data_IF_329945409044
#
_entry.id   IF_329945409044
#
_cell.length_a   1.000
_cell.length_b   1.000
_cell.length_c   1.000
_cell.angle_alpha   90.00
_cell.angle_beta   90.00
_cell.angle_gamma   90.00
#
_symmetry.space_group_name_H-M   'P 1'
#
loop_
_entity.id
_entity.type
_entity.pdbx_description
1 polymer ?
#
# COMPACT_ATOMS: atom_id res chain seq x y z
N UNK A 1 -11.28 8.75 -0.52
CA UNK A 1 -11.71 7.39 -0.09
C UNK A 1 -12.50 6.72 -2.23
N UNK A 2 -13.57 7.73 -2.10
CA UNK A 2 -14.67 7.21 -3.49
C UNK A 2 -14.10 7.74 -4.43
N UNK A 3 -13.49 9.46 -4.42
CA UNK A 3 -12.87 9.58 -6.02
C UNK A 3 -11.60 8.80 -6.44
N UNK A 4 -10.65 7.75 -4.92
CA UNK A 4 -9.25 7.45 -5.51
C UNK A 4 -9.31 6.04 -5.33
N UNK A 5 -9.09 5.69 -3.52
CA UNK A 5 -9.09 4.43 -3.50
C UNK A 5 -9.86 3.32 -4.32
N UNK A 6 -11.36 3.63 -3.77
CA UNK A 6 -12.05 2.77 -4.25
C UNK A 6 -12.29 2.45 -5.47
N UNK A 7 -11.63 3.37 -6.55
CA UNK A 7 -11.94 3.10 -8.03
C UNK A 7 -10.32 2.45 -8.19
N UNK A 8 -9.06 2.68 -7.39
CA UNK A 8 -8.24 2.08 -7.75
C UNK A 8 -8.60 0.46 -7.20
N UNK A 9 -9.20 0.27 -5.82
CA UNK A 9 -9.36 -1.26 -5.70
C UNK A 9 -10.28 -2.00 -6.64
N UNK A 10 -11.08 -1.30 -7.33
CA UNK A 10 -11.71 -2.13 -8.28
C UNK A 10 -11.05 -2.38 -9.67
N UNK A 11 -10.08 -1.69 -9.87
CA UNK A 11 -9.01 -1.41 -10.91
C UNK A 11 -8.27 -2.76 -11.07
N UNK A 12 -7.56 -2.59 -9.51
CA UNK A 12 -6.54 -3.56 -9.72
C UNK A 12 -7.05 -4.88 -9.66
N UNK A 13 -8.32 -5.68 -9.17
CA UNK A 13 -8.69 -6.60 -9.15
C UNK A 13 -9.30 -6.89 -10.42
N UNK A 14 -9.80 -6.02 -11.19
CA UNK A 14 -9.71 -6.19 -12.85
C UNK A 14 -8.72 -6.29 -13.33
N UNK A 15 -7.66 -5.69 -13.43
CA UNK A 15 -6.11 -5.90 -13.80
C UNK A 15 -5.79 -8.00 -13.79
N UNK A 16 -5.87 -7.71 -12.38
CA UNK A 16 -5.46 -9.10 -12.26
C UNK A 16 -6.25 -10.16 -12.29
N UNK A 17 -7.63 -10.21 -12.47
CA UNK A 17 -8.13 -10.60 -13.54
C UNK A 17 -8.03 -11.08 -15.07
N UNK A 18 -7.43 -10.37 -15.71
CA UNK A 18 -7.10 -10.12 -16.44
C UNK A 18 -5.71 -10.91 -17.03
N UNK A 19 -5.05 -10.71 -15.97
CA UNK A 19 -3.38 -11.25 -15.75
C UNK A 19 -3.39 -12.70 -16.32
N UNK A 20 -4.63 -13.43 -15.33
CA UNK A 20 -4.56 -14.68 -15.60
C UNK A 20 -5.35 -15.10 -16.83
N UNK A 21 -5.44 -14.39 -17.85
CA UNK A 21 -5.71 -15.17 -19.20
C UNK A 21 -4.13 -14.93 -20.15
N UNK A 22 -3.65 -14.01 -19.33
CA UNK A 22 -2.15 -13.84 -20.43
C UNK A 22 -1.09 -14.60 -19.62
N UNK A 23 -1.30 -15.10 -18.65
CA UNK A 23 -0.64 -15.94 -18.03
C UNK A 23 0.10 -17.01 -18.76
N UNK A 24 1.23 -17.37 -18.99
CA UNK A 24 2.56 -18.30 -19.89
C UNK A 24 2.83 -19.19 -18.85
N UNK A 25 3.16 -20.38 -19.66
CA UNK A 25 4.52 -20.97 -18.97
C UNK A 25 5.42 -21.01 -20.01
N UNK A 26 6.30 -21.48 -19.92
CA UNK A 26 7.64 -21.95 -20.92
C UNK A 26 8.57 -23.37 -21.11
N UNK A 27 8.30 -23.62 -21.99
CA UNK A 27 9.19 -25.11 -22.89
C UNK A 27 10.43 -24.81 -22.51
N UNK A 28 11.07 -25.54 -21.90
CA UNK A 28 12.69 -25.53 -23.10
C UNK A 28 13.18 -27.16 -23.02
N UNK A 29 14.17 -27.10 -24.19
CA UNK A 29 14.73 -28.67 -24.86
C UNK A 29 16.24 -28.56 -23.51
N UNK A 30 16.21 -29.85 -23.08
CA UNK A 30 17.07 -30.12 -22.47
C UNK A 30 18.46 -30.81 -23.36
N UNK A 31 17.55 -31.64 -24.10
CA UNK A 31 18.37 -32.45 -25.20
C UNK A 31 16.97 -33.02 -26.48
N UNK A 32 17.69 -33.84 -27.29
CA UNK A 32 17.16 -34.33 -28.39
C UNK A 32 15.60 -35.31 -27.77
N UNK A 33 15.65 -35.71 -26.56
CA UNK A 33 15.09 -36.61 -25.87
C UNK A 33 14.30 -35.83 -24.87
N UNK A 34 14.55 -34.81 -24.34
CA UNK A 34 13.98 -34.39 -23.05
C UNK A 34 13.64 -33.24 -22.83
N UNK A 35 12.57 -32.51 -22.59
CA UNK A 35 12.01 -31.57 -22.68
C UNK A 35 11.79 -31.11 -20.59
N UNK A 36 11.82 -29.71 -20.81
CA UNK A 36 11.43 -29.17 -19.44
C UNK A 36 10.09 -28.54 -19.79
N UNK A 37 8.92 -28.28 -18.81
CA UNK A 37 8.13 -27.26 -18.97
C UNK A 37 8.19 -26.38 -17.13
N UNK A 38 7.68 -25.48 -17.38
CA UNK A 38 7.58 -24.49 -16.60
C UNK A 38 6.10 -24.07 -16.23
N UNK A 39 5.62 -24.39 -15.27
CA UNK A 39 4.53 -24.10 -14.87
C UNK A 39 3.82 -23.36 -13.70
N UNK A 40 2.95 -22.43 -13.54
CA UNK A 40 2.63 -21.82 -12.20
C UNK A 40 2.02 -22.19 -11.60
N UNK A 41 1.63 -22.41 -10.08
CA UNK A 41 1.16 -23.27 -9.36
C UNK A 41 1.06 -22.45 -8.18
N UNK A 42 -0.02 -22.57 -7.78
CA UNK A 42 -0.62 -21.71 -6.15
C UNK A 42 0.59 -22.38 -5.41
N UNK A 43 0.60 -21.32 -3.82
CA UNK A 43 1.69 -21.67 -3.05
C UNK A 43 1.08 -22.37 -1.64
N UNK A 44 -0.17 -22.18 -1.79
CA UNK A 44 -1.61 -22.59 -1.26
C UNK A 44 -1.95 -21.59 0.04
N UNK A 45 -1.66 -21.61 1.00
CA UNK A 45 -2.36 -20.57 2.25
C UNK A 45 -1.31 -19.34 2.50
N UNK A 46 -1.70 -18.17 1.93
CA UNK A 46 -0.47 -16.86 2.42
C UNK A 46 -1.17 -16.06 3.36
N UNK A 47 -0.71 -15.62 4.63
CA UNK A 47 -0.44 -14.86 5.44
C UNK A 47 -0.33 -13.55 4.50
N UNK A 48 -1.25 -12.21 4.74
CA UNK A 48 -1.26 -10.83 4.50
C UNK A 48 -1.47 -10.14 5.78
N UNK A 49 -0.69 -8.80 6.04
CA UNK A 49 -0.49 -8.07 6.98
C UNK A 49 -0.51 -6.78 6.61
N UNK A 50 -1.57 -6.02 6.65
CA UNK A 50 -1.43 -4.37 6.20
C UNK A 50 -1.82 -3.59 7.06
N UNK A 51 -1.53 -2.07 6.46
CA UNK A 51 -1.64 -1.14 7.35
C UNK A 51 -2.73 -0.27 7.69
N UNK A 52 -2.79 0.50 8.23
CA UNK A 52 -3.77 1.48 8.37
C UNK A 52 -4.17 2.60 7.83
N UNK A 53 -3.42 3.12 6.87
CA UNK A 53 -3.12 4.41 6.29
C UNK A 53 -4.41 4.57 4.91
N UNK A 54 -4.38 2.88 4.10
CA UNK A 54 -4.80 2.85 2.95
C UNK A 54 -5.80 2.00 3.07
N UNK A 55 -6.65 1.26 4.21
CA UNK A 55 -7.09 -0.24 4.86
C UNK A 55 -7.14 -0.87 3.59
N UNK A 56 -8.44 -0.54 2.99
CA UNK A 56 -9.26 -0.86 1.50
C UNK A 56 -8.02 -1.23 0.61
N UNK A 57 -7.40 -0.21 0.00
CA UNK A 57 -6.66 -0.25 -1.15
C UNK A 57 -5.14 -1.50 -0.79
N UNK A 58 -4.46 -1.53 0.08
CA UNK A 58 -3.53 -2.02 0.53
C UNK A 58 -4.31 -3.70 0.43
N UNK A 59 -5.45 -3.66 1.11
CA UNK A 59 -5.61 -5.43 1.16
C UNK A 59 -6.39 -5.30 -0.27
N UNK A 60 -6.26 -4.71 -1.31
CA UNK A 60 -6.90 -4.99 -2.61
C UNK A 60 -5.42 -5.41 -3.39
N UNK A 61 -4.41 -4.62 -2.75
CA UNK A 61 -3.45 -4.96 -3.59
C UNK A 61 -2.51 -6.15 -3.52
N UNK A 62 -2.98 -6.52 -2.00
CA UNK A 62 -2.20 -7.94 -1.81
C UNK A 62 -2.90 -9.42 -2.28
N UNK A 63 -4.66 -9.19 -2.04
CA UNK A 63 -6.06 -9.92 -2.30
C UNK A 63 -5.87 -10.45 -3.62
N UNK A 64 -6.02 -9.58 -4.78
CA UNK A 64 -5.89 -9.62 -6.03
C UNK A 64 -5.19 -10.26 -6.45
N UNK A 65 -3.46 -9.92 -6.91
CA UNK A 65 -2.68 -11.23 -7.38
C UNK A 65 -2.33 -12.69 -6.83
N UNK A 66 -2.91 -12.28 -5.49
CA UNK A 66 -3.05 -14.29 -4.33
C UNK A 66 -4.23 -14.55 -4.80
N UNK A 67 -5.36 -13.75 -5.08
CA UNK A 67 -6.46 -15.10 -5.25
C UNK A 67 -6.46 -15.09 -6.98
N UNK A 68 -5.87 -14.45 -7.92
CA UNK A 68 -5.96 -14.50 -8.70
C UNK A 68 -5.25 -15.73 -9.49
N UNK A 69 -3.49 -15.64 -8.50
CA UNK A 69 -2.74 -16.96 -8.52
C UNK A 69 -3.97 -17.95 -7.85
N UNK A 70 -5.01 -18.43 -7.38
CA UNK A 70 -5.05 -19.81 -6.67
C UNK A 70 -4.93 -19.77 -5.43
N UNK A 71 -4.29 -18.79 -4.30
CA UNK A 71 -4.44 -19.15 -3.07
C UNK A 71 -4.93 -18.84 -2.43
N UNK A 72 -5.41 -19.57 -1.24
CA UNK A 72 -5.59 -19.28 -0.28
C UNK A 72 -5.50 -17.66 0.93
N UNK A 73 -6.35 -17.10 1.33
CA UNK A 73 -5.98 -15.91 2.45
C UNK A 73 -6.18 -15.74 3.82
N UNK A 74 -5.34 -15.60 4.40
CA UNK A 74 -5.54 -15.35 5.95
C UNK A 74 -4.85 -13.83 5.78
N UNK A 75 -5.71 -12.85 5.54
CA UNK A 75 -5.48 -11.53 6.04
C UNK A 75 -6.03 -10.63 7.62
N UNK A 76 -4.71 -10.01 7.87
CA UNK A 76 -4.60 -8.98 9.11
C UNK A 76 -4.90 -7.76 8.86
N UNK A 77 -5.66 -7.15 8.97
CA UNK A 77 -5.79 -5.72 8.99
C UNK A 77 -5.23 -5.41 10.08
N UNK A 78 -4.46 -3.72 9.81
CA UNK A 78 -4.51 -2.88 10.96
C UNK A 78 -5.85 -2.95 12.22
N UNK A 79 -5.45 -3.20 13.49
CA UNK A 79 -6.58 -2.64 14.49
C UNK A 79 -6.95 -1.82 14.52
N UNK A 80 -6.42 -0.39 14.00
CA UNK A 80 -7.02 1.06 14.01
C UNK A 80 -8.00 0.88 13.23
N UNK A 81 -7.87 0.25 11.82
CA UNK A 81 -8.79 0.50 10.51
C UNK A 81 -9.45 -1.20 9.89
N UNK A 82 -10.06 -1.81 10.73
CA UNK A 82 -10.61 -3.21 10.03
C UNK A 82 -11.65 -2.88 9.82
N UNK A 83 -12.46 -1.70 9.90
CA UNK A 83 -13.98 -1.90 9.45
C UNK A 83 -14.07 -1.97 8.32
N UNK A 84 -13.57 -1.00 6.91
CA UNK A 84 -13.96 -1.01 5.62
C UNK A 84 -13.53 -2.61 5.27
N UNK A 85 -12.68 -3.58 5.79
CA UNK A 85 -12.13 -5.04 5.10
C UNK A 85 -13.22 -5.73 5.74
N UNK A 86 -13.96 -5.53 6.97
CA UNK A 86 -14.70 -6.13 7.35
C UNK A 86 -16.01 -5.87 6.44
N UNK A 87 -16.52 -4.70 6.41
CA UNK A 87 -17.95 -4.36 5.04
C UNK A 87 -17.95 -5.30 3.66
N UNK A 88 -16.15 -5.12 3.61
CA UNK A 88 -15.97 -5.50 2.61
C UNK A 88 -16.16 -7.44 2.51
N UNK A 89 -16.09 -7.87 3.36
CA UNK A 89 -16.39 -9.36 3.46
C UNK A 89 -17.61 -10.01 3.94
N UNK A 90 -18.45 -8.78 4.66
CA UNK A 90 -20.11 -8.90 4.36
C UNK A 90 -20.50 -8.77 2.73
N UNK A 91 -19.85 -7.99 1.89
CA UNK A 91 -20.54 -7.53 0.50
C UNK A 91 -19.75 -9.28 -0.22
N UNK A 92 -18.70 -9.50 -0.07
CA UNK A 92 -17.81 -10.63 -0.92
C UNK A 92 -17.75 -12.21 -0.29
N UNK A 93 -18.21 -12.19 0.83
CA UNK A 93 -18.14 -13.27 1.45
C UNK A 93 -18.90 -14.60 0.70
N UNK A 94 -19.89 -14.29 0.22
CA UNK A 94 -20.36 -15.27 -0.64
C UNK A 94 -20.39 -15.77 -1.81
N UNK A 95 -18.98 -14.52 -2.77
CA UNK A 95 -18.50 -14.70 -4.20
C UNK A 95 -17.17 -15.46 -4.09
N UNK A 96 -17.03 -16.25 -3.40
CA UNK A 96 -15.38 -17.03 -3.26
C UNK A 96 -15.79 -18.13 -2.19
N UNK A 97 -15.27 -19.64 -2.40
CA UNK A 97 -15.52 -20.93 -2.05
C UNK A 97 -15.11 -20.60 -0.56
N UNK A 98 -15.85 -21.09 0.64
CA UNK A 98 -15.86 -21.10 1.58
C UNK A 98 -14.46 -21.39 2.15
N UNK A 99 -13.43 -20.87 2.90
CA UNK A 99 -11.90 -20.92 3.55
C UNK A 99 -11.12 -19.99 2.29
N UNK A 100 -11.38 -19.70 1.45
CA UNK A 100 -10.27 -19.12 0.16
C UNK A 100 -9.51 -17.74 1.20
N UNK A 101 -10.82 -17.47 1.49
CA UNK A 101 -10.66 -16.01 2.07
C UNK A 101 -10.96 -15.45 3.50
N UNK A 102 -9.96 -15.59 4.52
CA UNK A 102 -10.23 -15.37 5.81
C UNK A 102 -9.62 -14.32 6.39
N UNK A 103 -10.61 -13.28 7.12
CA UNK A 103 -9.93 -11.66 8.03
C UNK A 103 -9.63 -12.38 9.28
N UNK A 104 -8.85 -11.74 9.76
CA UNK A 104 -8.34 -12.00 11.43
C UNK A 104 -8.17 -10.94 11.96
N UNK A 105 -8.83 -10.18 13.05
CA UNK A 105 -8.42 -9.01 13.69
C UNK A 105 -7.64 -9.32 14.98
N UNK A 106 -6.87 -8.29 14.87
CA UNK A 106 -6.22 -8.92 16.73
C UNK A 106 -4.57 -7.42 16.49
N UNK A 107 -4.00 -7.52 17.46
CA UNK A 107 -2.90 -6.65 18.13
C UNK A 107 -2.05 -7.56 17.19
N UNK A 108 -0.78 -6.58 16.56
CA UNK A 108 0.35 -7.19 15.39
C UNK A 108 0.96 -7.48 16.69
N UNK A 109 1.18 -7.90 18.13
CA UNK A 109 2.29 -8.83 18.83
C UNK A 109 1.73 -10.51 19.09
N UNK A 110 0.21 -10.10 18.61
CA UNK A 110 -0.54 -11.35 18.85
C UNK A 110 -1.13 -12.14 17.60
N UNK A 111 -2.33 -11.33 16.76
CA UNK A 111 -2.36 -11.92 15.47
C UNK A 111 -1.46 -12.34 14.49
N UNK A 112 -0.61 -10.81 14.68
CA UNK A 112 0.48 -10.51 13.53
C UNK A 112 1.16 -11.53 13.67
N UNK A 113 1.69 -11.98 15.07
CA UNK A 113 2.76 -12.40 15.10
C UNK A 113 2.40 -14.16 14.96
N UNK A 114 1.07 -14.36 15.27
CA UNK A 114 0.74 -15.89 15.64
C UNK A 114 0.52 -16.34 13.85
N UNK A 115 0.06 -15.17 13.10
CA UNK A 115 0.00 -15.75 11.59
C UNK A 115 1.55 -15.38 11.07
N UNK A 116 1.98 -14.79 11.41
CA UNK A 116 3.50 -14.57 10.77
C UNK A 116 4.90 -15.98 11.30
N UNK A 117 4.31 -16.13 12.10
CA UNK A 117 4.92 -17.33 12.89
C UNK A 117 3.99 -19.05 12.32
N UNK A 118 3.20 -19.04 11.58
CA UNK A 118 2.68 -20.24 11.49
C UNK A 118 3.42 -20.79 10.62
N UNK A 119 3.40 -22.03 10.94
CA UNK A 119 4.11 -23.45 9.93
C UNK A 119 2.94 -23.68 8.57
N UNK A 120 1.84 -23.16 8.69
CA UNK A 120 0.74 -23.46 8.12
C UNK A 120 0.50 -22.33 6.74
N UNK A 121 1.30 -21.39 6.77
CA UNK A 121 1.30 -20.57 5.87
C UNK A 121 2.45 -20.99 4.62
N UNK A 122 2.58 -20.68 3.54
CA UNK A 122 3.41 -20.77 2.39
C UNK A 122 4.12 -19.20 1.87
N UNK A 123 3.68 -18.25 2.12
CA UNK A 123 4.30 -17.07 2.17
C UNK A 123 3.61 -15.79 2.83
N UNK A 124 4.43 -15.16 3.19
CA UNK A 124 4.02 -13.64 4.45
C UNK A 124 4.04 -12.54 3.13
N UNK A 125 2.85 -11.48 3.21
CA UNK A 125 3.16 -10.33 2.52
C UNK A 125 3.02 -9.21 3.73
N UNK A 126 3.87 -8.31 3.90
CA UNK A 126 3.43 -7.30 4.80
C UNK A 126 3.81 -5.83 4.49
N UNK A 127 2.93 -5.01 5.01
CA UNK A 127 3.07 -3.60 4.76
C UNK A 127 2.45 -2.79 5.57
N UNK A 128 3.76 -1.97 6.02
CA UNK A 128 3.77 -1.11 7.45
C UNK A 128 5.57 -0.85 8.06
N UNK A 129 5.91 -0.47 9.14
CA UNK A 129 7.03 0.06 9.56
C UNK A 129 8.09 -0.67 8.79
N UNK A 130 9.30 0.14 8.66
CA UNK A 130 10.83 -0.59 8.92
C UNK A 130 10.76 -1.71 9.76
N UNK A 131 11.04 -1.23 11.55
CA UNK A 131 11.07 -2.15 12.35
C UNK A 131 9.85 -3.59 12.51
N UNK A 132 9.12 -3.52 12.04
CA UNK A 132 7.76 -4.73 12.12
C UNK A 132 8.11 -5.78 10.80
N UNK A 133 8.51 -5.06 9.51
CA UNK A 133 9.44 -5.80 8.54
C UNK A 133 10.49 -6.79 8.66
N UNK A 134 11.19 -5.88 9.47
CA UNK A 134 12.58 -6.43 9.94
C UNK A 134 12.35 -7.69 10.68
N UNK A 135 11.39 -7.49 12.01
CA UNK A 135 10.78 -8.78 11.98
C UNK A 135 9.95 -9.65 11.28
N UNK A 136 9.01 -9.32 10.43
CA UNK A 136 8.39 -9.93 9.60
C UNK A 136 9.41 -11.36 8.94
N UNK A 137 11.01 -10.24 8.30
CA UNK A 137 11.54 -11.44 7.23
C UNK A 137 12.32 -12.04 8.93
N UNK A 138 12.12 -11.64 9.66
CA UNK A 138 13.06 -13.17 10.44
C UNK A 138 12.14 -14.22 10.94
N UNK A 139 10.61 -13.69 11.22
CA UNK A 139 10.03 -14.90 11.28
C UNK A 139 9.91 -16.16 9.97
N UNK A 140 9.52 -15.48 8.73
CA UNK A 140 9.91 -15.79 7.37
C UNK A 140 11.17 -16.97 7.22
N UNK A 141 12.54 -15.95 7.40
CA UNK A 141 13.18 -16.90 7.49
C UNK A 141 13.37 -18.25 8.41
N UNK A 142 12.89 -18.17 9.25
CA UNK A 142 12.31 -19.21 10.85
C UNK A 142 11.78 -20.48 10.60
N UNK A 143 10.75 -20.08 9.17
CA UNK A 143 9.79 -20.77 8.52
C UNK A 143 10.44 -21.31 7.12
N UNK A 144 11.34 -21.00 7.01
CA UNK A 144 11.82 -20.48 5.27
C UNK A 144 10.92 -20.71 4.47
N UNK A 145 10.29 -19.63 4.11
CA UNK A 145 9.18 -19.16 3.36
C UNK A 145 9.42 -17.96 2.72
N UNK A 146 8.86 -17.69 1.64
CA UNK A 146 9.17 -16.35 1.21
C UNK A 146 8.38 -15.38 1.49
N UNK A 147 9.23 -13.71 2.11
CA UNK A 147 8.42 -12.93 1.92
C UNK A 147 8.49 -11.81 1.01
N UNK A 148 7.45 -10.84 1.18
CA UNK A 148 7.04 -9.49 0.34
C UNK A 148 7.01 -8.66 1.61
N UNK A 149 7.77 -7.62 1.76
CA UNK A 149 7.80 -6.86 2.43
C UNK A 149 7.61 -5.30 1.76
N UNK A 150 6.44 -3.91 2.12
CA UNK A 150 6.27 -2.89 1.32
C UNK A 150 6.70 -2.09 2.77
N UNK A 151 7.43 -1.04 2.80
CA UNK A 151 7.72 -0.44 3.72
C UNK A 151 7.90 0.79 3.40
N UNK A 152 7.93 2.18 4.47
CA UNK A 152 8.14 3.45 4.96
C UNK A 152 9.31 3.86 3.88
N UNK A 153 9.01 4.94 3.17
CA UNK A 153 10.34 5.94 2.47
C UNK A 153 9.76 7.40 2.68
N UNK A 154 11.34 7.93 2.11
CA UNK A 154 11.24 9.24 2.55
C UNK A 154 11.32 9.87 0.54
N UNK A 155 10.86 9.72 0.15
CA UNK A 155 10.80 10.26 -1.70
C UNK A 155 11.26 11.68 -1.82
N UNK A 156 12.38 11.63 -2.32
CA UNK A 156 12.61 12.95 -2.97
C UNK A 156 11.99 13.53 -3.94
N UNK A 157 11.23 15.22 -4.04
CA UNK A 157 10.45 15.72 -4.85
C UNK A 157 11.52 16.89 -5.09
N UNK A 158 11.73 16.88 -6.74
CA UNK A 158 13.33 17.71 -7.23
C UNK A 158 12.89 18.99 -8.02
N UNK A 159 12.93 20.02 -7.61
CA UNK A 159 12.48 21.30 -8.66
C UNK A 159 13.70 22.19 -8.83
N UNK A 160 14.09 21.93 -10.28
CA UNK A 160 15.27 22.98 -10.81
C UNK A 160 14.62 24.00 -11.10
N UNK A 161 15.49 25.62 -11.80
CA UNK A 161 14.94 26.84 -11.32
C UNK A 161 14.13 26.96 -12.73
N UNK A 162 14.26 26.53 -13.92
CA UNK A 162 13.79 26.53 -15.07
C UNK A 162 11.91 26.08 -14.63
N UNK A 163 11.40 25.84 -13.78
CA UNK A 163 9.66 25.67 -13.74
C UNK A 163 9.19 27.01 -13.79
N UNK A 164 10.71 27.96 -12.90
CA UNK A 164 9.78 29.15 -12.68
C UNK A 164 9.40 30.18 -13.80
N UNK A 165 10.15 29.70 -14.94
CA UNK A 165 10.43 30.34 -16.52
C UNK A 165 9.04 29.56 -17.44
N UNK A 166 8.02 28.41 -16.64
CA UNK A 166 7.31 28.21 -17.24
C UNK A 166 6.03 29.02 -17.51
N UNK A 167 4.49 27.86 -18.04
CA UNK A 167 3.81 28.87 -18.37
C UNK A 167 2.65 28.41 -16.49
N UNK A 168 2.24 29.56 -16.09
CA UNK A 168 1.41 29.36 -14.62
C UNK A 168 0.77 28.10 -14.62
N UNK A 169 0.52 27.43 -15.41
CA UNK A 169 -0.60 26.13 -15.56
C UNK A 169 0.20 25.55 -15.25
N UNK A 170 1.31 25.28 -15.81
CA UNK A 170 2.77 24.01 -15.09
C UNK A 170 3.37 24.54 -14.09
N UNK A 171 3.53 25.93 -13.68
CA UNK A 171 3.93 26.12 -12.36
C UNK A 171 3.14 25.59 -11.22
N UNK A 172 1.83 25.83 -11.34
CA UNK A 172 0.67 25.60 -10.26
C UNK A 172 0.95 23.88 -10.15
N UNK A 173 1.08 23.10 -11.17
CA UNK A 173 1.01 21.59 -10.90
C UNK A 173 2.75 21.36 -10.38
N UNK A 174 3.77 21.86 -10.38
CA UNK A 174 4.74 21.46 -9.63
C UNK A 174 4.40 21.98 -8.03
N UNK A 175 3.45 23.18 -8.00
CA UNK A 175 3.52 23.72 -6.63
C UNK A 175 2.26 22.02 -5.60
N UNK A 176 1.22 21.85 -6.56
CA UNK A 176 0.32 20.34 -6.27
C UNK A 176 1.33 19.61 -5.84
N UNK A 177 2.19 19.40 -7.07
CA UNK A 177 2.97 18.11 -6.54
C UNK A 177 3.76 18.74 -5.52
N UNK A 178 3.94 19.36 -5.00
CA UNK A 178 4.85 19.60 -3.68
C UNK A 178 3.51 19.44 -2.33
N UNK A 179 2.70 20.36 -2.35
CA UNK A 179 1.34 20.15 -1.51
C UNK A 179 1.04 18.66 -1.03
N UNK A 180 1.22 17.29 -2.34
CA UNK A 180 1.07 16.36 -2.20
C UNK A 180 1.09 15.21 -1.33
N UNK A 181 2.76 16.06 -0.37
CA UNK A 181 2.71 15.48 0.64
C UNK A 181 2.03 15.62 2.18
N UNK A 182 0.98 16.34 2.03
CA UNK A 182 0.41 16.43 3.21
C UNK A 182 -0.64 15.88 2.59
N UNK A 183 -1.39 15.57 1.45
CA UNK A 183 -2.72 14.38 1.59
C UNK A 183 -2.56 13.44 2.21
N UNK A 184 -4.08 13.06 2.68
CA UNK A 184 -4.05 12.05 3.03
C UNK A 184 -3.47 11.76 4.68
N UNK A 185 -3.21 12.93 5.34
CA UNK A 185 -2.60 13.32 6.39
C UNK A 185 -1.16 13.47 6.71
N UNK A 186 -0.44 13.39 5.63
CA UNK A 186 1.21 12.45 5.39
C UNK A 186 1.32 11.82 5.55
N UNK A 187 0.10 10.58 5.95
CA UNK A 187 0.41 9.14 6.11
C UNK A 187 0.04 8.19 4.53
N UNK A 188 1.35 8.53 4.13
CA UNK A 188 1.45 7.59 2.86
C UNK A 188 2.93 6.98 2.49
N UNK A 189 2.99 6.28 2.28
CA UNK A 189 4.58 5.38 2.36
C UNK A 189 5.68 5.85 0.65
N UNK A 190 5.07 6.42 0.15
CA UNK A 190 5.12 6.91 -1.48
C UNK A 190 5.43 8.77 -1.22
N UNK A 191 4.87 9.13 -0.07
CA UNK A 191 5.12 10.57 0.03
C UNK A 191 6.27 11.02 -0.55
N UNK A 192 5.89 12.25 -1.21
CA UNK A 192 7.21 13.21 -1.32
C UNK A 192 7.58 14.08 -0.34
N UNK A 193 7.86 13.33 0.58
CA UNK A 193 8.41 14.32 1.70
C UNK A 193 9.74 15.13 1.92
N UNK A 194 10.22 14.71 1.13
CA UNK A 194 11.62 15.62 0.95
C UNK A 194 11.68 17.15 -0.50
N UNK A 195 11.28 18.32 -0.17
CA UNK A 195 11.68 19.06 -1.27
C UNK A 195 13.13 19.47 -1.62
N UNK A 196 13.62 19.24 -2.77
CA UNK A 196 14.69 19.52 -3.15
C UNK A 196 14.71 20.47 -4.02
N UNK A 197 14.72 21.86 -3.92
CA UNK A 197 14.70 22.86 -4.87
C UNK A 197 15.74 23.67 -5.10
N UNK A 198 16.37 23.98 -6.18
CA UNK A 198 17.37 24.54 -6.63
C UNK A 198 17.68 25.99 -5.66
N UNK A 199 18.62 26.36 -5.26
CA UNK A 199 18.41 27.85 -4.41
C UNK A 199 18.37 29.54 -5.08
N UNK A 200 18.58 29.08 -6.45
CA UNK A 200 17.90 30.38 -7.49
C UNK A 200 16.77 30.17 -7.24
N UNK A 201 15.95 28.96 -7.00
CA UNK A 201 14.29 29.29 -7.44
C UNK A 201 13.95 29.05 -5.89
N UNK A 202 14.79 28.86 -4.38
CA UNK A 202 13.91 28.58 -3.39
C UNK A 202 12.80 29.37 -3.06
N UNK A 203 13.39 30.61 -2.44
CA UNK A 203 12.55 31.88 -2.13
C UNK A 203 10.77 31.59 -2.54
N UNK A 204 11.06 32.05 -3.77
CA UNK A 204 9.72 32.14 -4.70
C UNK A 204 9.07 30.87 -4.77
N UNK A 205 9.69 29.79 -5.14
CA UNK A 205 8.67 28.69 -5.17
C UNK A 205 8.42 27.87 -3.57
N UNK A 206 8.96 27.97 -2.52
CA UNK A 206 8.75 27.51 -1.70
C UNK A 206 7.24 28.84 -0.72
N UNK A 207 7.78 30.39 -1.23
CA UNK A 207 6.54 30.99 -1.00
C UNK A 207 4.95 30.46 -1.31
N UNK A 208 4.80 30.31 -2.90
CA UNK A 208 4.00 29.45 -3.60
C UNK A 208 3.34 28.39 -2.88
N UNK A 209 4.66 27.06 -2.57
CA UNK A 209 3.97 26.07 -1.90
C UNK A 209 3.44 26.43 -0.32
N UNK A 210 3.85 26.95 0.56
CA UNK A 210 3.22 27.84 2.14
C UNK A 210 2.04 28.44 1.57
N UNK A 211 1.54 29.57 0.48
CA UNK A 211 0.56 29.65 0.08
C UNK A 211 -0.71 29.14 -0.22
N UNK A 212 -0.15 27.79 -0.82
CA UNK A 212 -1.08 26.28 -1.07
C UNK A 212 -0.99 25.88 -0.15
N UNK A 213 -0.70 25.37 0.77
CA UNK A 213 -0.83 24.57 1.63
C UNK A 213 -1.38 25.37 3.08
N UNK A 214 -1.62 26.62 3.05
CA UNK A 214 -2.16 27.84 3.58
C UNK A 214 -3.92 26.96 3.60
N UNK A 215 -4.58 27.06 2.34
CA UNK A 215 -5.75 26.47 1.78
C UNK A 215 -6.14 25.51 1.81
N UNK A 216 -5.54 24.65 2.92
CA UNK A 216 -5.91 23.32 2.93
C UNK A 216 -6.78 23.29 3.64
N UNK A 217 -8.16 22.94 3.63
CA UNK A 217 -8.92 22.70 4.23
C UNK A 217 -9.43 21.62 5.33
N UNK A 218 -9.15 21.50 6.84
CA UNK A 218 -8.77 20.43 7.64
C UNK A 218 -9.92 20.57 8.23
N UNK A 219 -10.30 19.52 8.67
CA UNK A 219 -11.46 19.17 9.56
C UNK A 219 -12.28 17.96 9.61
N UNK A 220 -13.52 17.85 9.41
CA UNK A 220 -14.04 16.57 9.77
C UNK A 220 -13.93 15.67 8.39
N UNK A 221 -13.36 14.14 8.33
CA UNK A 221 -13.36 13.57 7.05
C UNK A 221 -15.22 13.51 6.11
N UNK A 222 -15.66 13.56 6.66
CA UNK A 222 -17.50 13.38 6.62
C UNK A 222 -17.62 14.54 5.90
N UNK A 223 -16.94 15.55 6.27
CA UNK A 223 -17.37 16.51 4.98
C UNK A 223 -16.35 17.08 3.90
N UNK A 224 -17.40 17.10 2.35
CA UNK A 224 -16.75 16.72 1.31
C UNK A 224 -15.92 17.83 1.13
N UNK A 225 -15.87 19.33 1.57
CA UNK A 225 -15.15 20.01 1.53
C UNK A 225 -13.89 20.16 2.35
N UNK A 226 -13.90 18.79 3.44
CA UNK A 226 -12.77 18.74 3.80
C UNK A 226 -11.60 18.26 3.52
N UNK A 227 -10.04 18.32 2.68
CA UNK A 227 -9.00 17.71 2.28
C UNK A 227 -8.51 17.12 3.37
N UNK A 228 -8.47 17.23 4.29
CA UNK A 228 -7.41 16.61 5.62
C UNK A 228 -8.12 16.61 6.95
N UNK A 229 -7.79 15.02 7.13
CA UNK A 229 -8.62 14.66 8.19
C UNK A 229 -7.85 14.88 9.75
N UNK A 230 -8.31 14.33 10.67
CA UNK A 230 -7.12 13.89 12.11
C UNK A 230 -6.32 12.84 11.72
N UNK A 231 -4.97 12.94 12.54
CA UNK A 231 -4.16 11.38 12.29
C UNK A 231 -4.99 10.32 12.81
N UNK A 232 -4.12 9.29 12.14
CA UNK A 232 -5.10 8.03 12.22
C UNK A 232 -4.88 7.53 14.12
N UNK A 233 -3.81 7.95 14.44
CA UNK A 233 -4.25 7.89 16.24
C UNK A 233 -3.34 8.55 16.58
N UNK A 234 -3.31 9.21 18.22
CA UNK A 234 -2.71 9.10 19.30
C UNK A 234 -1.13 9.02 18.73
N UNK A 235 -0.70 7.70 18.45
CA UNK A 235 0.61 7.38 18.64
C UNK A 235 1.00 8.02 16.90
N UNK A 236 0.82 7.84 16.30
CA UNK A 236 1.06 8.54 15.12
C UNK A 236 1.00 10.06 15.32
N UNK A 237 0.00 11.07 16.06
CA UNK A 237 -0.11 12.46 16.44
C UNK A 237 1.16 12.65 17.19
N UNK A 238 1.64 12.06 18.20
CA UNK A 238 2.43 12.25 19.18
C UNK A 238 4.33 11.95 18.20
N UNK A 239 4.27 10.87 17.25
CA UNK A 239 5.44 10.56 16.72
C UNK A 239 5.49 11.48 16.00
N UNK A 240 4.68 12.21 14.96
CA UNK A 240 4.78 13.24 13.56
C UNK A 240 5.68 14.95 15.33
N UNK A 241 5.25 14.90 16.10
CA UNK A 241 5.46 15.77 16.90
C UNK A 241 6.89 15.51 17.23
N UNK A 242 7.54 14.32 17.50
CA UNK A 242 8.64 14.13 17.86
C UNK A 242 9.91 14.41 16.98
N UNK A 243 9.21 14.97 15.79
CA UNK A 243 10.41 14.78 14.43
C UNK A 243 10.72 16.11 14.40
#
# INVERSE_FOLDING_TARGET
TLAADLPLCVDHFRYFAGCIRAQEGSIGEIDEKTGAYHIHEPLGVVGQIIPWNFPLLMAAWKLAPALAAGNCVVLKPAEQTPASIMLMMELIGDLLPAGTLNVINGFGNEAGQALATSKRIAKIAFTGSTPVGSLIMKYAADNIIPSTVELGGKSPNIYFADILDQEPEFVSKCVEGAVLAFFNQGEVCTCPSRLLIQESAYDKFIGMVIDRAMEIKRGNPLDTEVMVGAQASQEQYDKILGY
#
